data_IF_173288953645
#
_entry.id   IF_173288953645
#
_cell.length_a   1.000
_cell.length_b   1.000
_cell.length_c   1.000
_cell.angle_alpha   90.00
_cell.angle_beta   90.00
_cell.angle_gamma   90.00
#
_symmetry.space_group_name_H-M   'P 1'
#
loop_
_entity.id
_entity.type
_entity.pdbx_description
1 polymer ?
#
# COMPACT_ATOMS: atom_id res chain seq x y z
N UNK A 1 -9.35 6.42 6.46
CA UNK A 1 -8.90 7.17 5.29
C UNK A 1 -6.80 7.04 5.24
N UNK A 2 -6.49 6.52 4.45
CA UNK A 2 -4.86 6.87 4.22
C UNK A 2 -4.50 7.96 3.83
N UNK A 3 -4.49 8.98 4.23
CA UNK A 3 -3.60 10.06 3.98
C UNK A 3 -1.91 10.10 3.00
N UNK A 4 -2.21 8.84 1.99
CA UNK A 4 -0.69 8.26 1.11
C UNK A 4 -0.48 9.96 0.94
N UNK A 5 0.77 10.70 1.35
CA UNK A 5 1.46 11.82 0.90
C UNK A 5 1.49 11.76 -0.59
N UNK A 6 0.98 12.53 -1.24
CA UNK A 6 1.30 12.84 -2.90
C UNK A 6 2.80 13.41 -3.12
N UNK A 7 3.83 12.95 -3.51
CA UNK A 7 4.98 13.98 -3.99
C UNK A 7 4.55 15.29 -4.70
N UNK A 8 5.63 16.10 -4.74
CA UNK A 8 5.69 17.38 -5.48
C UNK A 8 6.21 17.52 -6.82
N UNK A 9 6.04 18.43 -7.30
CA UNK A 9 6.06 18.71 -8.80
C UNK A 9 7.96 19.61 -8.23
N UNK A 10 9.08 19.29 -8.95
CA UNK A 10 9.82 20.05 -8.98
C UNK A 10 10.23 20.53 -10.50
N UNK A 11 10.72 21.52 -11.01
CA UNK A 11 11.41 22.27 -12.32
C UNK A 11 13.15 22.27 -11.70
N UNK A 12 13.69 22.11 -13.07
CA UNK A 12 15.15 22.15 -13.06
C UNK A 12 15.44 22.78 -14.76
N UNK A 13 15.23 23.87 -14.87
CA UNK A 13 15.61 24.45 -16.69
C UNK A 13 14.04 23.76 -17.43
N UNK A 14 14.09 23.07 -18.46
CA UNK A 14 13.48 22.56 -19.28
C UNK A 14 12.90 21.28 -18.84
N UNK A 15 12.82 20.40 -17.62
CA UNK A 15 13.05 19.44 -17.27
C UNK A 15 11.99 19.91 -15.78
N UNK A 16 10.78 19.28 -15.86
CA UNK A 16 10.07 18.88 -14.37
C UNK A 16 10.09 17.26 -13.94
N UNK A 17 9.64 17.10 -12.66
CA UNK A 17 10.09 15.91 -12.40
C UNK A 17 8.99 16.01 -11.06
N UNK A 18 8.08 14.99 -11.14
CA UNK A 18 7.27 14.39 -9.95
C UNK A 18 7.82 12.99 -9.30
N UNK A 19 7.81 13.24 -7.76
CA UNK A 19 8.29 12.09 -7.36
C UNK A 19 6.43 11.86 -6.81
N UNK A 20 6.85 10.53 -5.96
CA UNK A 20 5.53 9.52 -6.02
C UNK A 20 4.12 10.61 -6.34
N UNK A 21 4.08 10.87 -7.25
CA UNK A 21 2.65 11.07 -8.39
C UNK A 21 1.86 9.46 -8.19
N UNK A 22 0.33 9.57 -7.90
CA UNK A 22 -0.26 8.65 -8.64
C UNK A 22 -1.13 8.15 -9.56
N UNK A 23 -0.97 7.48 -10.26
CA UNK A 23 -2.15 7.39 -11.53
C UNK A 23 -3.54 7.34 -11.28
N UNK A 24 -4.01 8.23 -12.24
CA UNK A 24 -5.61 8.02 -11.57
C UNK A 24 -5.91 7.32 -12.79
N UNK A 25 -5.45 7.36 -13.83
CA UNK A 25 -6.04 7.06 -15.75
C UNK A 25 -4.67 6.55 -16.00
N UNK A 26 -4.81 5.65 -17.07
CA UNK A 26 -3.79 4.87 -18.06
C UNK A 26 -4.78 4.42 -19.32
N UNK A 27 -4.23 5.26 -20.15
CA UNK A 27 -4.80 5.33 -21.88
C UNK A 27 -3.55 5.15 -22.87
N UNK A 28 -3.84 3.69 -23.38
CA UNK A 28 -2.86 3.03 -24.31
C UNK A 28 -3.59 2.68 -25.63
N UNK A 29 -3.37 4.01 -26.56
CA UNK A 29 -3.40 3.79 -28.32
C UNK A 29 -3.42 2.19 -28.60
N UNK A 30 -4.60 1.65 -29.27
CA UNK A 30 -4.31 0.38 -29.78
C UNK A 30 -3.41 0.60 -30.77
N UNK A 31 -2.55 -0.94 -30.44
CA UNK A 31 -1.33 -1.34 -31.52
C UNK A 31 -0.07 0.34 -31.26
N UNK A 32 0.00 0.85 -30.59
CA UNK A 32 1.19 1.59 -30.40
C UNK A 32 1.71 1.70 -29.00
N UNK A 33 2.59 1.75 -28.57
CA UNK A 33 3.59 2.36 -27.40
C UNK A 33 3.30 3.52 -26.93
N UNK A 34 2.44 4.47 -27.40
CA UNK A 34 1.86 6.01 -27.49
C UNK A 34 0.71 5.59 -26.54
N UNK A 35 0.17 6.60 -25.77
CA UNK A 35 -1.21 7.24 -25.18
C UNK A 35 -0.58 8.42 -24.14
N UNK A 36 -1.45 8.20 -23.10
CA UNK A 36 -1.16 9.34 -22.07
C UNK A 36 -1.48 8.51 -20.35
N UNK A 37 -0.75 8.75 -19.12
CA UNK A 37 -1.31 8.90 -18.25
C UNK A 37 -1.86 10.22 -17.72
N UNK A 38 -2.97 10.21 -16.79
CA UNK A 38 -3.00 11.27 -15.32
C UNK A 38 -3.08 10.49 -14.80
N UNK A 39 -1.98 11.84 -13.78
CA UNK A 39 -1.43 11.81 -12.17
C UNK A 39 -1.79 12.61 -11.27
N UNK A 40 -2.05 12.48 -10.38
CA UNK A 40 -2.15 13.29 -9.15
C UNK A 40 -0.75 13.44 -8.51
N UNK A 41 -0.45 14.55 -8.08
CA UNK A 41 0.28 15.40 -6.80
C UNK A 41 0.09 16.19 -5.99
N UNK A 42 0.68 16.38 -4.90
CA UNK A 42 0.34 17.69 -4.43
C UNK A 42 1.32 18.76 -4.86
N UNK A 43 0.23 20.17 -4.80
CA UNK A 43 0.73 21.70 -5.15
C UNK A 43 1.63 22.04 -4.14
N UNK A 44 2.16 21.69 -3.05
CA UNK A 44 3.00 22.25 -2.27
C UNK A 44 3.44 20.86 -1.08
N UNK A 45 4.78 21.37 -0.94
CA UNK A 45 5.34 20.48 0.57
C UNK A 45 4.46 20.56 1.69
N UNK A 46 4.15 19.53 2.39
CA UNK A 46 3.59 19.11 3.67
C UNK A 46 2.06 19.87 3.90
N UNK A 47 1.37 20.40 2.64
CA UNK A 47 -0.01 19.77 2.87
C UNK A 47 -0.99 18.73 2.66
N UNK A 48 -1.47 18.35 3.63
CA UNK A 48 -2.77 17.52 3.78
C UNK A 48 -3.97 17.81 2.38
N UNK A 49 -4.18 16.97 1.76
CA UNK A 49 -5.46 16.76 0.70
C UNK A 49 -6.06 18.25 0.20
N UNK A 50 -5.66 19.44 0.47
CA UNK A 50 -6.96 20.01 -0.05
C UNK A 50 -6.24 20.86 -1.31
N UNK A 51 -5.01 20.47 -1.64
CA UNK A 51 -4.42 20.99 -2.84
C UNK A 51 -3.71 20.15 -4.23
N UNK A 52 -4.64 18.89 -4.37
CA UNK A 52 -4.29 17.90 -5.26
C UNK A 52 -4.34 18.65 -6.58
N UNK A 53 -3.38 18.73 -7.73
CA UNK A 53 -2.66 19.30 -9.02
C UNK A 53 -3.15 17.63 -9.91
N UNK A 54 -3.40 17.65 -10.97
CA UNK A 54 -4.06 16.69 -12.25
C UNK A 54 -2.53 17.14 -13.02
N UNK A 55 -2.00 16.68 -13.84
CA UNK A 55 -1.40 16.20 -14.70
C UNK A 55 -1.23 15.26 -16.24
N UNK A 56 -1.75 15.81 -17.29
CA UNK A 56 -1.26 14.73 -18.15
C UNK A 56 0.05 14.67 -18.53
N UNK A 57 0.30 13.11 -19.02
CA UNK A 57 1.75 12.61 -19.36
C UNK A 57 1.46 12.14 -20.67
N UNK A 58 1.75 13.04 -21.63
CA UNK A 58 1.94 12.71 -22.73
C UNK A 58 3.16 11.03 -23.41
N UNK A 59 3.22 10.08 -23.04
CA UNK A 59 3.61 8.75 -23.64
C UNK A 59 4.21 9.08 -25.47
N UNK A 60 5.26 8.44 -25.45
CA UNK A 60 5.26 8.76 -27.00
C UNK A 60 7.05 7.38 -27.26
N UNK A 61 6.78 7.50 -28.53
CA UNK A 61 7.89 6.06 -28.60
C UNK A 61 9.33 6.33 -28.01
N UNK A 62 9.69 7.59 -27.45
CA UNK A 62 10.86 8.25 -27.36
C UNK A 62 10.54 8.15 -25.51
N UNK A 63 9.64 8.10 -24.89
CA UNK A 63 9.28 7.72 -23.17
C UNK A 63 9.41 6.64 -22.97
N UNK A 64 10.64 6.40 -21.93
CA UNK A 64 11.38 5.62 -20.99
C UNK A 64 9.97 5.44 -19.85
N UNK A 65 9.89 3.49 -20.25
CA UNK A 65 8.74 3.27 -18.92
C UNK A 65 9.58 2.12 -18.18
N UNK A 66 10.20 2.14 -16.86
CA UNK A 66 10.90 0.94 -16.14
C UNK A 66 9.32 0.67 -14.94
N UNK A 67 9.95 -0.39 -14.52
CA UNK A 67 9.36 -0.99 -13.43
C UNK A 67 10.02 -0.57 -12.62
N UNK A 68 9.78 -1.34 -11.35
CA UNK A 68 10.49 -1.12 -9.45
C UNK A 68 11.60 -1.70 -9.87
N UNK A 69 12.34 -2.95 -10.61
CA UNK A 69 13.51 -3.48 -11.07
C UNK A 69 14.22 -2.91 -11.99
N UNK A 70 13.66 -1.77 -12.40
CA UNK A 70 14.43 -0.73 -13.56
C UNK A 70 14.55 -1.55 -15.04
N UNK A 71 13.59 -2.38 -15.04
CA UNK A 71 13.00 -3.42 -16.40
C UNK A 71 11.95 -2.61 -16.99
N UNK A 72 12.30 -2.38 -18.25
CA UNK A 72 11.69 -1.92 -19.83
C UNK A 72 10.44 -2.40 -19.60
N UNK A 73 9.54 -1.63 -19.32
CA UNK A 73 7.98 -1.91 -19.65
C UNK A 73 7.47 -1.83 -20.39
N UNK A 74 5.51 -1.82 -20.93
CA UNK A 74 5.25 -0.95 -21.79
C UNK A 74 4.18 -0.24 -20.72
N UNK A 75 3.35 1.11 -21.88
CA UNK A 75 2.63 1.62 -20.70
C UNK A 75 1.44 0.54 -20.77
N UNK A 76 1.08 -0.08 -20.99
CA UNK A 76 -0.05 -1.37 -21.14
C UNK A 76 -0.17 -1.96 -19.80
N UNK A 77 1.41 -1.89 -19.05
CA UNK A 77 1.46 -2.78 -17.86
C UNK A 77 1.77 -1.76 -16.60
N UNK A 78 1.51 -0.64 -16.82
CA UNK A 78 0.79 0.58 -15.80
C UNK A 78 -0.26 0.17 -15.47
N UNK A 79 -0.97 0.14 -14.36
CA UNK A 79 -2.27 0.05 -13.99
C UNK A 79 -2.53 0.93 -13.07
N UNK A 80 -3.85 2.02 -13.17
CA UNK A 80 -4.67 2.63 -12.68
C UNK A 80 -4.74 2.75 -10.76
N UNK A 81 -4.22 3.57 -9.97
CA UNK A 81 -4.14 3.52 -8.32
C UNK A 81 -2.57 2.68 -8.26
N UNK A 82 -1.39 3.29 -9.54
CA UNK A 82 0.40 2.98 -8.85
C UNK A 82 0.67 4.13 -8.99
N UNK A 83 1.74 4.24 -8.00
CA UNK A 83 2.77 5.15 -7.78
C UNK A 83 3.70 5.36 -9.00
N UNK A 84 4.49 6.27 -9.01
CA UNK A 84 5.50 6.53 -10.07
C UNK A 84 5.96 7.90 -9.59
N UNK A 85 7.49 7.37 -10.20
CA UNK A 85 8.22 8.30 -10.41
C UNK A 85 8.14 9.20 -12.00
N UNK A 86 7.87 10.68 -12.16
CA UNK A 86 7.90 10.97 -13.52
C UNK A 86 8.85 11.85 -13.74
N UNK A 87 9.75 12.35 -14.64
CA UNK A 87 10.32 13.19 -15.33
C UNK A 87 9.83 13.44 -17.11
N UNK A 88 9.33 14.54 -16.94
CA UNK A 88 8.81 15.11 -18.51
C UNK A 88 8.86 16.61 -18.93
N UNK A 89 8.57 17.24 -19.82
CA UNK A 89 9.17 18.64 -20.14
C UNK A 89 8.42 19.62 -19.42
N UNK A 90 9.20 21.07 -18.94
CA UNK A 90 8.76 22.06 -17.91
C UNK A 90 7.16 22.51 -19.28
N UNK A 91 7.82 22.44 -20.54
CA UNK A 91 6.42 23.35 -21.42
C UNK A 91 5.33 22.44 -21.09
N UNK A 92 4.43 22.81 -20.52
CA UNK A 92 3.29 22.54 -20.44
C UNK A 92 2.22 23.73 -21.20
N UNK A 93 1.22 22.51 -21.60
CA UNK A 93 -0.14 23.43 -22.09
C UNK A 93 -0.60 23.74 -21.07
N UNK A 94 -1.63 24.90 -21.37
CA UNK A 94 -2.53 25.59 -20.63
C UNK A 94 -4.17 24.92 -20.89
N UNK A 95 -4.32 23.33 -21.05
CA UNK A 95 -5.03 22.85 -20.84
C UNK A 95 -5.81 22.16 -19.14
N UNK A 96 -7.27 22.08 -19.19
CA UNK A 96 -7.28 20.99 -17.56
C UNK A 96 -7.59 19.33 -18.12
N UNK A 97 -6.97 18.80 -17.04
CA UNK A 97 -5.39 18.91 -16.89
C UNK A 97 -4.32 19.69 -17.76
N UNK A 98 -3.22 20.17 -17.01
CA UNK A 98 -2.07 20.80 -18.40
C UNK A 98 -2.04 19.34 -18.56
N UNK A 99 -1.22 19.06 -19.54
CA UNK A 99 -0.58 18.12 -20.27
C UNK A 99 1.40 18.69 -20.45
N UNK A 100 2.10 17.50 -20.72
CA UNK A 100 3.42 17.56 -20.77
C UNK A 100 3.30 16.11 -21.82
N UNK A 101 5.10 16.08 -22.33
CA UNK A 101 5.63 15.03 -22.48
C UNK A 101 6.69 14.00 -21.72
N UNK A 102 6.35 13.11 -21.79
CA UNK A 102 7.17 12.27 -20.46
C UNK A 102 8.25 11.80 -20.99
N UNK A 103 9.24 11.96 -20.32
CA UNK A 103 10.90 11.17 -20.92
C UNK A 103 11.07 10.04 -19.94
N UNK A 104 10.63 9.79 -19.11
CA UNK A 104 10.98 8.98 -18.21
C UNK A 104 9.56 8.60 -17.18
N UNK A 105 9.37 7.69 -16.87
CA UNK A 105 8.72 6.65 -15.85
C UNK A 105 8.76 5.53 -15.35
N UNK A 106 9.28 5.68 -13.84
CA UNK A 106 9.81 4.61 -13.07
C UNK A 106 8.34 4.23 -12.23
N UNK A 107 7.75 3.29 -11.95
CA UNK A 107 7.05 2.56 -11.46
C UNK A 107 7.23 2.41 -10.13
N UNK A 108 6.49 2.68 -8.65
CA UNK A 108 7.38 2.08 -7.91
C UNK A 108 6.84 1.36 -7.44
N UNK A 109 7.35 0.03 -6.76
CA UNK A 109 7.40 -1.10 -5.48
C UNK A 109 6.50 -0.36 -4.62
N UNK A 110 5.72 -0.27 -4.37
CA UNK A 110 5.01 0.03 -3.17
C UNK A 110 4.56 -1.58 -2.52
N UNK A 111 4.83 -1.80 -1.54
CA UNK A 111 4.49 -2.60 -0.06
C UNK A 111 3.13 -2.10 -0.10
N UNK A 112 2.20 -3.24 -0.16
CA UNK A 112 1.11 -2.09 0.72
C UNK A 112 1.49 -1.80 1.99
N UNK A 113 0.93 -0.77 2.19
CA UNK A 113 1.80 -0.26 3.48
C UNK A 113 0.78 -1.23 4.24
N UNK A 114 1.06 -2.52 5.30
CA UNK A 114 0.76 -2.70 6.17
C UNK A 114 0.08 -2.15 7.05
N UNK A 115 -1.46 -0.96 7.27
CA UNK A 115 -1.87 -0.95 8.05
C UNK A 115 -1.84 -1.85 9.80
N UNK A 116 -1.41 -1.18 10.82
CA UNK A 116 -1.29 -2.33 12.07
C UNK A 116 -2.20 -1.27 13.07
N UNK A 117 -3.21 -2.46 13.33
CA UNK A 117 -4.24 -2.46 14.84
C UNK A 117 -3.73 -3.19 15.56
N UNK A 118 -4.46 -2.99 16.80
CA UNK A 118 -4.38 -3.40 18.15
C UNK A 118 -5.86 -3.44 18.14
N UNK A 119 -6.06 -5.26 18.45
CA UNK A 119 -6.90 -5.81 19.75
C UNK A 119 -6.44 -6.41 20.68
N UNK A 120 -8.09 -6.10 21.73
CA UNK A 120 -8.02 -6.77 22.99
C UNK A 120 -8.33 -8.26 23.04
N UNK A 121 -8.58 -9.29 23.21
CA UNK A 121 -9.47 -10.67 23.55
C UNK A 121 -9.36 -11.76 24.14
N UNK A 122 -10.11 -12.67 24.59
CA UNK A 122 -10.15 -13.24 24.72
C UNK A 122 -9.45 -14.99 23.64
N UNK A 123 -8.52 -15.80 24.35
CA UNK A 123 -7.86 -17.04 22.95
C UNK A 123 -9.31 -17.34 23.03
N UNK A 124 -9.74 -17.94 22.48
CA UNK A 124 -11.07 -19.28 22.04
C UNK A 124 -10.37 -20.08 21.88
N UNK A 125 -9.21 -20.66 21.03
CA UNK A 125 -8.46 -22.13 20.89
C UNK A 125 -7.07 -21.54 19.99
N UNK A 126 -6.16 -22.34 20.60
CA UNK A 126 -5.27 -22.28 19.39
C UNK A 126 -4.67 -23.44 18.69
N UNK A 127 -4.37 -23.24 17.25
CA UNK A 127 -3.89 -24.61 16.95
C UNK A 127 -2.49 -24.32 16.25
N UNK A 128 -1.86 -24.62 16.99
CA UNK A 128 -0.03 -24.48 17.31
C UNK A 128 0.50 -25.11 16.04
N UNK A 129 0.18 -26.03 15.75
CA UNK A 129 0.70 -27.22 14.60
C UNK A 129 0.67 -26.48 13.01
N UNK A 130 -0.90 -25.42 12.80
CA UNK A 130 -0.68 -24.62 11.84
C UNK A 130 -0.48 -23.32 12.13
N UNK A 131 -0.16 -23.23 13.18
CA UNK A 131 0.26 -21.58 13.76
C UNK A 131 -0.71 -20.71 13.73
N UNK A 132 -2.33 -21.53 14.25
CA UNK A 132 -3.18 -20.19 14.34
C UNK A 132 -3.57 -20.31 15.81
N UNK A 133 -3.98 -18.77 16.11
CA UNK A 133 -4.45 -18.27 17.58
C UNK A 133 -5.84 -17.72 17.06
N UNK A 134 -6.99 -17.96 18.02
CA UNK A 134 -8.33 -17.52 17.72
C UNK A 134 -8.94 -17.09 18.81
N UNK A 135 -9.47 -15.38 18.79
CA UNK A 135 -9.91 -15.09 19.57
C UNK A 135 -11.24 -14.89 19.84
N UNK A 136 -12.51 -14.57 20.51
CA UNK A 136 -13.63 -14.43 20.82
C UNK A 136 -14.62 -15.94 21.92
N UNK A 137 -15.46 -15.80 21.34
CA UNK A 137 -16.47 -16.99 21.88
C UNK A 137 -16.23 -18.03 21.47
N UNK A 138 -15.24 -19.06 22.25
CA UNK A 138 -15.10 -20.40 21.37
C UNK A 138 -16.43 -21.46 20.93
N UNK A 139 -17.19 -20.98 21.41
CA UNK A 139 -18.97 -21.61 21.16
C UNK A 139 -19.68 -20.67 19.84
N UNK A 140 -19.15 -19.52 18.94
CA UNK A 140 -19.78 -18.83 18.39
C UNK A 140 -18.48 -18.22 16.96
N UNK A 141 -18.56 -19.36 16.27
CA UNK A 141 -17.24 -19.01 15.20
C UNK A 141 -17.39 -17.57 14.46
N UNK A 142 -18.52 -16.88 14.26
CA UNK A 142 -19.10 -15.36 14.03
C UNK A 142 -18.12 -14.37 15.11
N UNK A 143 -18.25 -14.94 16.04
CA UNK A 143 -17.51 -13.84 16.99
C UNK A 143 -16.28 -14.13 16.80
N UNK A 144 -15.67 -15.14 16.19
CA UNK A 144 -13.81 -15.15 16.12
C UNK A 144 -13.35 -14.64 15.25
N UNK A 145 -12.48 -14.54 15.29
CA UNK A 145 -10.93 -13.69 14.26
C UNK A 145 -10.06 -14.64 14.35
N UNK A 146 -9.69 -15.06 13.47
CA UNK A 146 -8.36 -15.87 13.11
C UNK A 146 -7.12 -15.21 13.08
N UNK A 147 -6.07 -15.58 13.70
CA UNK A 147 -4.70 -15.04 13.79
C UNK A 147 -3.84 -15.26 13.11
N UNK A 148 -3.08 -15.38 11.95
CA UNK A 148 -1.82 -15.86 11.76
C UNK A 148 -0.95 -15.91 12.77
N UNK A 149 0.12 -16.24 13.21
CA UNK A 149 1.36 -16.31 14.34
C UNK A 149 1.99 -16.78 14.21
N UNK A 150 2.27 -17.46 13.00
CA UNK A 150 3.32 -18.17 12.19
C UNK A 150 4.96 -17.41 12.90
N UNK A 151 4.98 -16.11 12.17
CA UNK A 151 6.02 -15.58 12.73
C UNK A 151 5.68 -14.39 13.94
N UNK A 152 5.22 -14.32 14.42
CA UNK A 152 4.88 -13.79 15.22
C UNK A 152 5.53 -13.98 16.75
N UNK A 153 6.06 -12.76 17.22
CA UNK A 153 6.05 -12.45 18.73
C UNK A 153 5.48 -12.68 20.06
N UNK A 154 5.82 -13.48 20.83
CA UNK A 154 5.24 -13.55 22.43
C UNK A 154 5.83 -13.27 23.01
N UNK A 155 5.15 -12.31 24.05
CA UNK A 155 5.56 -11.70 25.57
C UNK A 155 4.23 -11.79 26.55
N UNK A 156 5.41 -12.11 28.03
CA UNK A 156 4.20 -12.26 29.40
C UNK A 156 3.40 -10.92 29.37
N UNK A 157 3.20 -10.74 30.72
CA UNK A 157 2.26 -9.31 30.80
C UNK A 157 3.96 -8.38 30.98
N UNK A 158 5.05 -8.78 31.49
CA UNK A 158 6.37 -7.93 32.14
C UNK A 158 6.92 -7.32 30.72
N UNK A 159 6.33 -8.44 29.83
CA UNK A 159 6.90 -8.03 28.49
C UNK A 159 8.32 -8.87 28.12
N UNK A 160 8.19 -10.08 29.03
CA UNK A 160 9.42 -11.19 28.78
C UNK A 160 8.81 -12.05 27.33
N UNK A 161 9.74 -12.10 26.62
CA UNK A 161 9.77 -13.39 25.45
C UNK A 161 9.14 -14.48 26.09
N UNK A 162 7.92 -14.60 25.63
CA UNK A 162 7.77 -16.51 25.82
C UNK A 162 7.08 -17.13 24.42
N UNK A 163 6.96 -18.13 24.45
CA UNK A 163 6.16 -18.79 23.26
C UNK A 163 4.71 -19.17 22.98
N UNK A 164 4.34 -19.46 21.78
CA UNK A 164 2.98 -19.83 21.35
C UNK A 164 2.38 -20.82 22.46
N UNK A 165 3.16 -22.02 22.86
CA UNK A 165 3.07 -23.04 23.83
C UNK A 165 2.53 -22.56 25.17
N UNK A 166 2.82 -21.05 25.77
CA UNK A 166 3.10 -20.64 26.68
C UNK A 166 1.02 -20.38 27.28
N UNK A 167 1.11 -19.76 25.69
CA UNK A 167 -0.28 -19.61 25.92
C UNK A 167 -1.87 -20.43 25.95
N UNK A 168 -2.78 -20.07 26.55
CA UNK A 168 -3.92 -20.89 27.12
C UNK A 168 -5.18 -20.43 26.86
N UNK A 169 -6.31 -21.00 26.26
CA UNK A 169 -7.63 -20.79 26.11
C UNK A 169 -8.12 -20.00 26.88
N UNK A 170 -8.82 -18.91 27.37
CA UNK A 170 -9.51 -18.35 28.13
C UNK A 170 -8.58 -16.88 28.79
N UNK A 171 -7.72 -16.94 28.28
CA UNK A 171 -6.40 -15.99 28.36
C UNK A 171 -6.51 -14.80 27.84
N UNK A 172 -6.77 -13.44 28.44
CA UNK A 172 -6.58 -12.33 27.81
C UNK A 172 -5.35 -11.90 27.03
N UNK A 173 -5.37 -11.78 26.08
CA UNK A 173 -4.02 -11.11 25.39
C UNK A 173 -4.74 -9.49 24.76
N UNK A 174 -3.54 -8.90 23.89
CA UNK A 174 -3.14 -7.68 23.56
C UNK A 174 -2.45 -8.29 22.05
N UNK A 175 -3.33 -8.19 20.78
CA UNK A 175 -2.55 -8.53 19.48
C UNK A 175 -2.33 -7.25 19.08
N UNK A 176 -1.09 -7.44 18.17
CA UNK A 176 -0.66 -6.54 17.28
C UNK A 176 -1.00 -7.23 16.03
N UNK A 177 -1.42 -6.79 14.92
CA UNK A 177 -2.28 -7.45 13.79
C UNK A 177 -2.04 -6.26 12.58
N UNK A 178 -2.36 -6.56 11.50
CA UNK A 178 -2.67 -6.04 10.26
C UNK A 178 -3.96 -5.57 10.30
N UNK A 179 -4.67 -4.59 9.91
CA UNK A 179 -6.49 -4.46 9.53
C UNK A 179 -6.88 -4.91 8.01
N UNK A 180 -5.80 -5.21 7.25
CA UNK A 180 -6.71 -6.07 6.23
C UNK A 180 -6.97 -7.72 6.73
N UNK A 181 -8.45 -8.07 6.49
CA UNK A 181 -8.92 -9.56 7.07
C UNK A 181 -9.57 -9.93 5.34
N UNK A 182 -9.45 -11.17 5.74
CA UNK A 182 -10.20 -11.94 4.74
C UNK A 182 -11.77 -11.85 4.75
N UNK A 183 -12.90 -12.47 3.99
CA UNK A 183 -13.79 -12.52 3.80
C UNK A 183 -14.23 -14.27 4.21
N UNK A 184 -13.46 -14.44 4.92
CA UNK A 184 -13.62 -16.11 5.40
C UNK A 184 -14.60 -16.16 6.79
N UNK A 185 -15.27 -16.98 7.51
CA UNK A 185 -15.45 -17.19 8.57
C UNK A 185 -15.12 -17.96 9.25
N UNK A 186 -13.86 -18.21 10.63
CA UNK A 186 -13.95 -16.82 11.41
C UNK A 186 -12.83 -15.63 10.03
N UNK A 187 -13.49 -14.13 10.09
CA UNK A 187 -11.93 -13.69 9.19
C UNK A 187 -10.35 -13.81 9.62
N UNK A 188 -9.60 -13.73 8.82
CA UNK A 188 -8.16 -14.10 9.23
C UNK A 188 -7.77 -12.65 8.78
N UNK A 189 -6.67 -12.85 9.77
CA UNK A 189 -5.81 -11.58 9.58
C UNK A 189 -3.94 -12.56 10.10
N UNK A 190 -3.31 -11.27 9.71
CA UNK A 190 -1.75 -11.50 9.90
C UNK A 190 -1.76 -11.10 11.29
N UNK A 191 -0.66 -11.55 12.52
CA UNK A 191 -0.43 -11.01 14.03
C UNK A 191 0.61 -11.20 13.90
N UNK A 192 1.86 -10.13 14.23
CA UNK A 192 2.87 -9.47 14.48
C UNK A 192 3.49 -9.33 15.65
N UNK A 193 2.84 -9.32 16.31
CA UNK A 193 2.88 -9.33 18.43
C UNK A 193 1.54 -10.09 19.10
N UNK A 194 1.69 -10.89 19.97
CA UNK A 194 0.59 -10.86 20.78
C UNK A 194 1.20 -11.44 22.44
N UNK A 195 0.55 -10.30 23.24
CA UNK A 195 0.76 -10.02 24.55
C UNK A 195 0.08 -11.02 25.37
N UNK A 196 0.41 -11.48 26.22
CA UNK A 196 -0.22 -11.78 27.39
C UNK A 196 -0.89 -10.31 28.52
N UNK A 197 -1.74 -10.89 29.18
CA UNK A 197 -1.88 -9.31 29.43
C UNK A 197 -3.20 -9.98 31.15
#
# INVERSE_FOLDING_TARGET
MNTETRGTLSRRGNISQITNAFVEEVNAFSNTSTGYIIVSYAASPGQQSDNIQMLRLNINRNTVILDSSGQVISLSEIRPQTWINAVFSSAMTRSIPPQANAFLIMVQKRHPQIEIATSIGRIASIDAANGFLYTGNPNDINSQVRYVVSNSTFSDPSGRPITLSSLRPSQRVRITHATTQTASIPPQTIAFHVQLL
#
